data_IF_349798760800
#
_entry.id   IF_349798760800
#
_cell.length_a   1.000
_cell.length_b   1.000
_cell.length_c   1.000
_cell.angle_alpha   90.00
_cell.angle_beta   90.00
_cell.angle_gamma   90.00
#
_symmetry.space_group_name_H-M   'P 1'
#
loop_
_entity.id
_entity.type
_entity.pdbx_description
1 polymer ?
#
# COMPACT_ATOMS: atom_id res chain seq x y z
N UNK A 1 -0.02 41.70 -14.40
CA UNK A 1 -0.36 41.09 -13.18
C UNK A 1 -2.15 40.90 -13.09
N UNK A 2 -2.65 40.42 -14.14
CA UNK A 2 -4.30 39.41 -14.02
C UNK A 2 -3.86 38.58 -14.36
N UNK A 3 -3.52 37.78 -14.27
CA UNK A 3 -3.06 35.93 -14.44
C UNK A 3 -3.11 35.09 -13.95
N UNK A 4 -2.35 36.05 -13.00
CA UNK A 4 -1.88 35.87 -11.39
C UNK A 4 -3.09 35.38 -9.97
N UNK A 5 -4.45 36.18 -10.54
CA UNK A 5 -5.01 36.24 -9.26
C UNK A 5 -6.21 35.20 -9.59
N UNK A 6 -6.07 34.70 -11.01
CA UNK A 6 -6.94 33.64 -11.21
C UNK A 6 -5.83 31.78 -11.08
N UNK A 7 -5.07 31.97 -11.00
CA UNK A 7 -4.43 30.70 -10.47
C UNK A 7 -3.88 30.47 -8.59
N UNK A 8 -4.24 31.54 -8.53
CA UNK A 8 -3.80 31.42 -6.72
C UNK A 8 -4.64 30.40 -6.18
N UNK A 9 -5.96 29.53 -6.62
CA UNK A 9 -7.28 28.66 -6.10
C UNK A 9 -6.90 27.60 -6.56
N UNK A 10 -5.79 27.74 -7.39
CA UNK A 10 -5.79 25.77 -8.43
C UNK A 10 -5.14 25.31 -7.32
N UNK A 11 -5.81 23.89 -6.81
CA UNK A 11 -4.55 23.05 -6.58
C UNK A 11 -3.13 22.85 -6.51
N UNK A 12 -2.20 23.17 -6.56
CA UNK A 12 -0.69 22.80 -6.87
C UNK A 12 -0.27 21.59 -6.34
N UNK A 13 -0.40 20.68 -7.19
CA UNK A 13 0.45 19.39 -6.99
C UNK A 13 1.77 19.32 -6.34
N UNK A 14 2.44 20.12 -6.01
CA UNK A 14 3.64 20.53 -5.94
C UNK A 14 4.74 20.26 -6.92
N UNK A 15 5.90 20.93 -7.11
CA UNK A 15 6.70 20.95 -8.23
C UNK A 15 6.83 19.78 -8.90
N UNK A 16 7.49 18.41 -7.73
CA UNK A 16 7.82 17.38 -8.29
C UNK A 16 6.18 16.69 -9.45
N UNK A 17 5.54 17.02 -8.36
CA UNK A 17 4.16 16.38 -9.55
C UNK A 17 3.54 17.18 -11.04
N UNK A 18 4.08 18.62 -10.92
CA UNK A 18 3.63 19.17 -12.05
C UNK A 18 4.49 19.00 -13.04
N UNK A 19 6.16 19.25 -12.51
CA UNK A 19 7.32 18.72 -13.50
C UNK A 19 6.99 17.13 -14.45
N UNK A 20 6.51 16.19 -13.47
CA UNK A 20 5.91 14.99 -14.43
C UNK A 20 4.83 14.90 -15.18
N UNK A 21 3.74 16.15 -14.31
CA UNK A 21 2.61 16.10 -15.54
C UNK A 21 3.42 16.90 -17.21
N UNK A 22 4.03 18.06 -16.59
CA UNK A 22 4.66 18.84 -18.29
C UNK A 22 5.13 17.92 -19.37
N UNK A 23 6.12 16.94 -18.30
CA UNK A 23 7.47 15.93 -18.70
C UNK A 23 6.47 15.05 -20.12
N UNK A 24 4.92 14.42 -19.32
CA UNK A 24 4.08 13.52 -20.15
C UNK A 24 3.19 14.38 -21.39
N UNK A 25 2.94 15.38 -20.75
CA UNK A 25 2.58 16.05 -22.06
C UNK A 25 3.73 16.58 -23.07
N UNK A 26 4.86 16.84 -23.01
CA UNK A 26 5.93 16.69 -23.97
C UNK A 26 6.32 15.93 -24.44
N UNK A 27 6.37 14.15 -23.52
CA UNK A 27 6.20 13.40 -24.23
C UNK A 27 4.76 12.71 -25.15
N UNK A 28 3.72 13.01 -25.02
CA UNK A 28 2.46 13.21 -25.84
C UNK A 28 2.46 13.75 -27.18
N UNK A 29 3.22 15.09 -27.01
CA UNK A 29 3.48 16.18 -28.22
C UNK A 29 4.46 15.64 -29.33
N UNK A 30 5.06 14.20 -29.05
CA UNK A 30 5.78 13.83 -29.87
C UNK A 30 5.42 12.60 -30.84
N UNK A 31 4.52 12.54 -30.23
CA UNK A 31 3.76 10.84 -30.66
C UNK A 31 2.08 11.59 -31.62
N UNK A 32 1.44 12.60 -30.69
CA UNK A 32 0.54 12.96 -31.50
C UNK A 32 0.79 14.06 -33.24
N UNK A 33 0.59 14.05 -33.92
CA UNK A 33 1.05 15.05 -34.83
C UNK A 33 -0.04 15.77 -34.80
N UNK A 34 0.16 17.16 -35.38
CA UNK A 34 -0.99 18.37 -36.06
C UNK A 34 -1.23 17.98 -37.02
N UNK A 35 -0.74 16.96 -37.87
CA UNK A 35 -1.44 16.03 -38.93
C UNK A 35 -2.60 15.11 -38.75
N UNK A 36 -2.86 14.55 -37.48
CA UNK A 36 -3.64 13.73 -37.31
C UNK A 36 -5.20 13.93 -37.17
N UNK A 37 -5.92 12.95 -37.86
CA UNK A 37 -7.24 13.35 -37.34
C UNK A 37 -7.73 13.31 -35.96
N UNK A 38 -8.87 14.14 -35.92
CA UNK A 38 -9.63 14.18 -34.32
C UNK A 38 -9.42 12.81 -33.66
N UNK A 39 -10.45 11.62 -34.73
CA UNK A 39 -10.78 10.46 -33.98
C UNK A 39 -8.99 9.52 -33.73
N UNK A 40 -8.60 9.63 -34.49
CA UNK A 40 -6.96 9.12 -34.78
C UNK A 40 -6.07 9.67 -33.71
N UNK A 41 -6.19 10.58 -33.35
CA UNK A 41 -5.62 11.53 -31.58
C UNK A 41 -6.20 10.81 -30.50
N UNK A 42 -7.97 10.93 -30.04
CA UNK A 42 -8.46 10.30 -29.61
C UNK A 42 -8.45 8.72 -29.15
N UNK A 43 -8.25 7.76 -30.14
CA UNK A 43 -7.56 6.54 -30.27
C UNK A 43 -6.98 6.05 -29.50
N UNK A 44 -5.16 6.67 -30.28
CA UNK A 44 -3.71 6.97 -29.69
C UNK A 44 -3.67 7.44 -28.00
N UNK A 45 -4.85 8.50 -27.56
CA UNK A 45 -4.66 8.71 -26.49
C UNK A 45 -5.18 7.81 -25.44
N UNK A 46 -6.64 7.14 -26.08
CA UNK A 46 -7.04 6.16 -25.25
C UNK A 46 -6.31 5.06 -25.05
N UNK A 47 -5.47 4.63 -25.87
CA UNK A 47 -4.49 3.31 -25.94
C UNK A 47 -3.66 3.79 -24.96
N UNK A 48 -2.77 4.42 -25.38
CA UNK A 48 -1.98 4.99 -24.08
C UNK A 48 -1.91 5.11 -22.65
N UNK A 49 -3.08 5.57 -22.48
CA UNK A 49 -4.17 5.67 -21.33
C UNK A 49 -4.39 4.28 -20.56
N UNK A 50 -4.92 3.06 -21.23
CA UNK A 50 -5.39 2.19 -21.18
C UNK A 50 -4.42 1.16 -20.77
N UNK A 51 -3.23 1.44 -21.31
CA UNK A 51 -1.78 0.60 -21.40
C UNK A 51 -1.04 1.17 -20.07
N UNK A 52 -0.82 2.67 -19.58
CA UNK A 52 -0.30 3.09 -19.04
C UNK A 52 -1.23 2.30 -17.27
N UNK A 53 -2.55 2.51 -17.60
CA UNK A 53 -3.71 1.84 -16.45
C UNK A 53 -3.22 0.46 -16.15
N UNK A 54 -3.21 -0.24 -17.18
CA UNK A 54 -2.69 -1.89 -16.97
C UNK A 54 -1.28 -1.73 -16.23
N UNK A 55 -0.30 -1.62 -17.19
CA UNK A 55 1.04 -1.71 -16.47
C UNK A 55 0.94 -0.57 -14.73
N UNK A 56 0.65 0.11 -14.23
CA UNK A 56 0.10 0.59 -13.18
C UNK A 56 -0.42 -0.38 -12.29
N UNK A 57 -1.76 -1.18 -12.56
CA UNK A 57 -2.34 -2.34 -12.12
C UNK A 57 -1.68 -3.42 -11.71
N UNK A 58 -0.78 -3.58 -12.63
CA UNK A 58 -0.09 -4.99 -12.93
C UNK A 58 1.10 -4.92 -11.44
N UNK A 59 1.78 -3.58 -11.85
CA UNK A 59 2.79 -3.21 -10.36
C UNK A 59 2.10 -3.14 -8.96
N UNK A 60 0.67 -2.74 -9.30
CA UNK A 60 0.06 -2.44 -7.48
C UNK A 60 -0.09 -3.69 -6.96
N UNK A 61 -0.83 -5.03 -8.02
CA UNK A 61 -1.16 -5.34 -7.25
C UNK A 61 -0.10 -7.01 -6.85
N UNK A 62 0.82 -6.52 -7.48
CA UNK A 62 1.53 -7.19 -7.29
C UNK A 62 1.73 -7.31 -5.30
N UNK A 63 1.71 -8.43 -5.12
CA UNK A 63 2.06 -8.64 -3.37
C UNK A 63 3.47 -8.09 -3.49
N UNK A 64 3.80 -7.31 -2.29
CA UNK A 64 4.97 -6.92 -2.05
C UNK A 64 5.16 -5.46 -2.41
N UNK A 65 4.65 -5.31 -3.66
CA UNK A 65 4.47 -3.60 -4.45
C UNK A 65 4.49 -2.44 -2.91
N UNK A 66 3.49 -2.48 -2.16
CA UNK A 66 2.96 -1.71 -1.91
C UNK A 66 4.15 -1.27 -0.73
N UNK A 67 4.56 -0.02 -1.01
CA UNK A 67 5.48 1.13 0.09
C UNK A 67 4.89 1.01 1.69
N UNK A 68 4.82 0.27 2.46
CA UNK A 68 4.64 0.17 4.01
C UNK A 68 5.86 1.44 4.57
N UNK A 69 5.01 2.94 4.99
CA UNK A 69 5.79 3.77 5.37
C UNK A 69 6.26 3.52 6.40
N UNK A 70 7.60 3.41 7.27
CA UNK A 70 8.10 2.65 8.50
C UNK A 70 8.35 1.43 8.53
N UNK A 71 8.06 0.58 7.82
CA UNK A 71 8.41 -1.05 7.07
C UNK A 71 9.68 -1.39 7.80
N UNK A 72 10.05 -2.32 9.09
CA UNK A 72 11.04 -2.72 8.57
C UNK A 72 11.02 -4.06 7.75
N UNK A 73 12.78 -4.86 7.72
CA UNK A 73 12.94 -5.60 6.84
C UNK A 73 11.84 -6.64 6.75
N UNK A 74 11.92 -7.01 8.01
CA UNK A 74 10.84 -8.43 8.86
C UNK A 74 9.71 -7.93 8.02
N UNK A 75 9.09 -7.09 8.33
CA UNK A 75 8.20 -5.66 7.83
C UNK A 75 7.45 -6.21 6.36
N UNK A 76 8.44 -5.90 5.91
CA UNK A 76 8.66 -6.15 4.04
C UNK A 76 8.73 -7.30 3.30
N UNK A 77 9.14 -8.08 4.58
CA UNK A 77 9.24 -9.69 3.99
C UNK A 77 7.80 -10.52 3.63
N UNK A 78 7.09 -10.15 5.53
CA UNK A 78 5.89 -10.91 4.89
C UNK A 78 4.76 -9.82 4.28
N UNK A 79 5.34 -8.63 3.91
CA UNK A 79 3.96 -7.98 3.21
C UNK A 79 4.20 -8.38 1.34
N UNK A 80 5.65 -9.27 1.05
CA UNK A 80 5.22 -9.75 0.14
C UNK A 80 4.46 -11.20 0.08
N UNK A 81 4.03 -11.98 1.55
CA UNK A 81 2.93 -13.15 1.39
C UNK A 81 1.81 -12.53 1.62
N UNK A 82 1.05 -12.17 2.25
CA UNK A 82 0.08 -11.67 2.89
C UNK A 82 -0.54 -10.79 2.41
N UNK A 83 -2.18 -10.68 2.41
CA UNK A 83 -2.73 -9.17 1.76
C UNK A 83 -2.80 -7.39 2.66
N UNK A 84 -2.99 -6.77 2.19
CA UNK A 84 -2.74 -5.62 3.14
C UNK A 84 -3.69 -5.61 4.61
N UNK A 85 -4.39 -6.12 4.50
CA UNK A 85 -5.35 -6.43 5.79
C UNK A 85 -4.80 -7.36 6.39
N UNK A 86 -4.30 -8.67 6.37
CA UNK A 86 -3.30 -9.18 7.49
C UNK A 86 -1.91 -8.45 7.81
N UNK A 87 -1.47 -8.14 7.01
CA UNK A 87 -0.49 -7.25 6.76
C UNK A 87 -0.53 -6.30 7.96
N UNK A 88 -1.22 -5.28 8.12
CA UNK A 88 -1.89 -4.83 9.41
C UNK A 88 -2.01 -5.61 10.61
N UNK A 89 -2.67 -6.27 10.76
CA UNK A 89 -2.86 -6.88 12.05
C UNK A 89 -0.98 -7.93 12.18
N UNK A 90 -0.34 -8.51 11.35
CA UNK A 90 1.14 -8.58 11.88
C UNK A 90 2.17 -7.65 12.20
N UNK A 91 2.03 -6.30 11.50
CA UNK A 91 2.57 -5.06 11.60
C UNK A 91 2.41 -4.59 13.29
N UNK A 92 1.06 -4.25 13.87
CA UNK A 92 0.32 -4.25 14.75
C UNK A 92 0.99 -4.64 16.20
N UNK A 93 0.76 -6.12 16.16
CA UNK A 93 1.23 -6.94 17.02
C UNK A 93 3.11 -7.13 17.45
N UNK A 94 3.72 -7.04 16.13
CA UNK A 94 4.80 -7.13 16.02
C UNK A 94 5.95 -5.41 15.90
N UNK A 95 4.73 -4.42 15.76
CA UNK A 95 5.33 -2.91 16.41
C UNK A 95 5.18 -2.67 18.23
N UNK A 96 4.43 -3.56 18.68
CA UNK A 96 4.10 -3.57 20.24
C UNK A 96 5.91 -4.70 20.89
N UNK A 97 6.26 -5.45 20.05
CA UNK A 97 6.75 -6.53 20.17
C UNK A 97 8.54 -5.86 20.21
N UNK A 98 8.30 -5.19 19.40
CA UNK A 98 9.23 -4.24 19.26
C UNK A 98 10.04 -3.01 20.06
N UNK A 99 9.09 -2.84 20.56
CA UNK A 99 8.70 -1.35 21.45
C UNK A 99 9.10 -1.89 22.96
N UNK A 100 8.97 -3.05 22.93
CA UNK A 100 8.96 -3.73 24.06
C UNK A 100 7.39 -3.31 25.41
N UNK A 101 6.69 -3.05 24.46
CA UNK A 101 5.57 -2.93 25.02
C UNK A 101 4.38 -3.69 25.07
N UNK A 102 4.88 -5.25 24.24
CA UNK A 102 4.18 -6.12 24.46
C UNK A 102 3.47 -7.26 25.62
N UNK A 103 2.81 -7.39 26.37
CA UNK A 103 1.91 -8.13 27.41
C UNK A 103 1.01 -8.47 27.20
N UNK A 104 0.68 -9.96 27.48
CA UNK A 104 -0.20 -10.91 27.24
C UNK A 104 -0.54 -11.77 28.41
N UNK A 105 -1.86 -11.50 28.66
CA UNK A 105 -2.32 -12.16 30.14
C UNK A 105 -2.34 -13.40 29.71
N UNK A 106 -2.03 -14.74 30.47
CA UNK A 106 -2.26 -16.22 30.29
C UNK A 106 -3.08 -16.59 31.12
N UNK A 107 -3.65 -17.45 30.72
CA UNK A 107 -4.91 -18.02 31.09
C UNK A 107 -4.89 -19.40 30.70
N UNK A 108 -4.35 -21.31 31.35
CA UNK A 108 -4.63 -22.21 31.37
C UNK A 108 -6.28 -22.41 30.86
N UNK A 109 -6.24 -23.44 29.86
CA UNK A 109 -7.80 -23.65 29.71
C UNK A 109 -7.81 -25.45 30.02
N UNK A 110 -6.56 -25.96 29.47
CA UNK A 110 -6.25 -27.13 29.56
C UNK A 110 -4.89 -27.57 29.86
N UNK A 111 -3.96 -28.58 30.13
CA UNK A 111 -3.01 -28.59 30.42
C UNK A 111 -2.15 -28.42 28.91
N UNK A 112 -2.00 -28.74 27.84
CA UNK A 112 -2.06 -28.18 26.46
C UNK A 112 -2.37 -27.00 25.92
N UNK A 113 -3.42 -26.57 26.22
CA UNK A 113 -4.16 -25.28 25.86
C UNK A 113 -3.42 -23.61 27.18
N UNK A 114 -3.65 -23.01 26.14
CA UNK A 114 -3.54 -21.72 27.06
C UNK A 114 -4.27 -20.41 25.86
N UNK A 115 -4.80 -19.71 26.55
CA UNK A 115 -5.53 -18.98 26.48
C UNK A 115 -4.64 -16.98 26.55
N UNK A 116 -4.21 -16.55 25.52
CA UNK A 116 -3.52 -15.59 25.44
C UNK A 116 -4.75 -14.09 25.30
N UNK A 117 -4.60 -13.46 26.17
CA UNK A 117 -5.41 -12.12 26.12
C UNK A 117 -4.33 -10.53 25.82
N UNK A 118 -4.58 -10.02 24.88
CA UNK A 118 -3.18 -8.72 24.24
C UNK A 118 -4.06 -8.00 25.43
N UNK A 119 -2.88 -7.17 26.33
CA UNK A 119 -3.60 -6.04 27.65
C UNK A 119 -3.38 -4.93 26.30
N UNK A 120 -2.63 -4.30 24.95
CA UNK A 120 -2.75 -3.70 24.12
C UNK A 120 -4.09 -3.51 22.96
N UNK A 121 -3.81 -5.16 22.52
CA UNK A 121 -4.81 -4.86 21.60
C UNK A 121 -6.04 -5.59 21.67
N UNK A 122 -6.62 -6.31 22.51
CA UNK A 122 -7.69 -6.75 23.58
C UNK A 122 -7.68 -8.10 22.33
N UNK A 123 -7.21 -8.34 21.16
CA UNK A 123 -7.34 -9.57 20.61
C UNK A 123 -6.66 -10.81 21.74
N UNK A 124 -7.16 -12.11 21.22
CA UNK A 124 -7.47 -13.16 22.25
C UNK A 124 -6.98 -14.43 21.18
N UNK A 125 -6.09 -14.99 21.71
CA UNK A 125 -5.14 -16.28 20.90
C UNK A 125 -5.31 -17.41 21.75
N UNK A 126 -5.62 -18.47 21.03
CA UNK A 126 -5.20 -19.53 22.22
C UNK A 126 -4.29 -20.45 21.26
N UNK A 127 -3.33 -20.98 22.06
CA UNK A 127 -1.96 -21.80 21.83
C UNK A 127 -1.91 -22.81 22.59
N UNK A 128 -1.89 -23.67 21.42
CA UNK A 128 -0.98 -25.21 22.04
C UNK A 128 0.26 -25.41 22.34
N UNK A 129 0.49 -25.40 23.22
CA UNK A 129 1.68 -25.59 23.83
C UNK A 129 2.97 -26.82 23.23
N UNK A 130 2.13 -27.62 23.01
CA UNK A 130 2.70 -28.87 22.41
C UNK A 130 3.01 -29.13 21.11
N UNK A 131 1.95 -28.83 19.91
CA UNK A 131 2.40 -28.50 18.75
C UNK A 131 2.45 -26.91 18.27
N UNK A 132 2.75 -26.27 19.09
CA UNK A 132 2.89 -24.70 18.74
C UNK A 132 1.83 -24.25 17.86
N UNK A 133 0.96 -24.56 18.03
CA UNK A 133 0.00 -23.93 16.93
C UNK A 133 -0.82 -22.70 17.94
N UNK A 134 -0.81 -21.64 17.10
CA UNK A 134 -1.52 -20.53 17.64
C UNK A 134 -2.88 -20.50 16.62
N UNK A 135 -4.32 -20.14 17.38
CA UNK A 135 -5.42 -19.72 16.42
C UNK A 135 -5.46 -18.18 16.26
N UNK A 136 -4.11 -17.83 16.11
CA UNK A 136 -3.71 -16.49 15.41
C UNK A 136 -4.46 -16.73 13.96
N UNK A 137 -5.05 -15.56 13.45
CA UNK A 137 -5.62 -15.32 11.93
C UNK A 137 -4.53 -15.09 11.18
N UNK A 138 -3.63 -16.02 10.38
CA UNK A 138 -2.90 -15.31 9.38
C UNK A 138 -3.10 -15.27 8.00
#
# INVERSE_FOLDING_TARGET
MWTLYKWGNIAHLSNNTNNRLESAWGALKEILKPEMELDECVETLHFLQSTAELEYSSQFNVLGSRRYRGADEMQLHFAAFVSPYVFEIIRTEYDLFKSGTLSYEARWIQDELVHLKSSKTKQEYSVNILTYVCSCFF
#
